data_IF_743885208915
#
_entry.id   IF_743885208915
#
_cell.length_a   1.000
_cell.length_b   1.000
_cell.length_c   1.000
_cell.angle_alpha   90.00
_cell.angle_beta   90.00
_cell.angle_gamma   90.00
#
_symmetry.space_group_name_H-M   'P 1'
#
loop_
_entity.id
_entity.type
_entity.pdbx_description
1 polymer ?
#
# COMPACT_ATOMS: atom_id res chain seq x y z
N UNK A 1 -0.48 -0.24 -9.55
CA UNK A 1 -1.28 0.54 -9.22
C UNK A 1 -1.81 1.21 -10.27
N UNK A 2 -3.52 1.65 -10.22
CA UNK A 2 -4.57 1.82 -11.13
C UNK A 2 -4.46 1.33 -12.49
N UNK A 3 -3.29 1.37 -13.04
CA UNK A 3 -3.39 1.09 -14.71
C UNK A 3 -2.05 0.51 -14.95
N UNK A 4 -1.89 -0.50 -13.95
CA UNK A 4 -0.63 -1.40 -14.21
C UNK A 4 -0.70 -2.80 -12.82
N UNK A 5 -1.25 -3.59 -13.06
CA UNK A 5 -1.72 -4.58 -11.35
C UNK A 5 -0.76 -5.23 -10.53
N UNK A 6 0.50 -4.86 -11.41
CA UNK A 6 2.12 -5.93 -10.71
C UNK A 6 3.19 -4.75 -10.45
N UNK A 7 2.93 -3.74 -10.30
CA UNK A 7 3.02 -2.26 -9.60
C UNK A 7 4.04 -2.90 -8.33
N UNK A 8 4.98 -2.45 -8.00
CA UNK A 8 5.35 -2.00 -6.70
C UNK A 8 5.71 -1.02 -6.08
N UNK A 9 4.51 -0.58 -4.93
CA UNK A 9 4.66 0.91 -4.38
C UNK A 9 4.51 0.23 -2.99
N UNK A 10 5.68 1.45 -2.04
CA UNK A 10 5.87 1.86 -0.97
C UNK A 10 6.09 2.71 -0.44
N UNK A 11 5.89 2.81 1.14
CA UNK A 11 5.51 3.64 2.04
C UNK A 11 6.68 4.81 1.25
N UNK A 12 7.61 5.07 0.53
CA UNK A 12 8.64 6.01 0.06
C UNK A 12 8.04 6.06 -1.12
N UNK A 13 7.32 5.78 -2.13
CA UNK A 13 6.92 5.56 -3.33
C UNK A 13 6.24 7.50 -3.25
N UNK A 14 6.87 7.88 -4.65
CA UNK A 14 6.52 9.42 -4.34
C UNK A 14 4.96 9.88 -4.06
N UNK A 15 4.05 10.25 -3.08
CA UNK A 15 3.20 10.79 -2.76
C UNK A 15 2.43 11.47 -3.72
N UNK A 16 3.01 12.04 -4.72
CA UNK A 16 1.86 12.25 -6.14
C UNK A 16 1.74 11.57 -6.90
N UNK A 17 2.58 9.73 -7.03
CA UNK A 17 1.75 8.71 -7.63
C UNK A 17 0.78 8.08 -6.93
N UNK A 18 0.49 7.83 -5.58
CA UNK A 18 -0.49 7.53 -4.84
C UNK A 18 -1.64 8.51 -5.10
N UNK A 19 -1.81 9.98 -5.08
CA UNK A 19 -2.07 11.06 -5.27
C UNK A 19 -3.05 10.81 -6.87
N UNK A 20 -2.29 10.46 -7.70
CA UNK A 20 -2.33 10.46 -9.09
C UNK A 20 -3.59 8.96 -9.03
N UNK A 21 -3.32 7.92 -8.49
CA UNK A 21 -4.29 6.84 -8.25
C UNK A 21 -5.64 7.03 -7.88
N UNK A 22 -5.32 7.40 -6.08
CA UNK A 22 -6.44 7.90 -5.73
C UNK A 22 -7.25 8.89 -6.43
N UNK A 23 -7.60 10.08 -7.36
CA UNK A 23 -7.76 10.80 -8.56
C UNK A 23 -8.31 10.32 -9.72
N UNK A 24 -7.62 9.20 -9.83
CA UNK A 24 -7.91 8.00 -11.39
C UNK A 24 -8.94 7.56 -11.09
N UNK A 25 -8.87 7.40 -9.44
CA UNK A 25 -9.68 5.47 -9.39
C UNK A 25 -11.35 6.46 -8.59
N UNK A 26 -11.37 7.62 -8.12
CA UNK A 26 -11.89 8.21 -7.98
C UNK A 26 -12.66 8.11 -6.36
N UNK A 27 -11.87 7.31 -5.25
CA UNK A 27 -12.29 6.67 -4.05
C UNK A 27 -11.24 7.52 -2.89
N UNK A 28 -12.43 6.67 -1.85
CA UNK A 28 -11.60 7.43 -0.65
C UNK A 28 -10.55 6.21 -0.06
N UNK A 29 -10.49 5.19 -0.78
CA UNK A 29 -9.57 4.23 0.08
C UNK A 29 -8.72 3.64 -1.61
N UNK A 30 -7.99 3.13 -1.11
CA UNK A 30 -6.89 2.31 -2.09
C UNK A 30 -6.06 0.92 -0.84
N UNK A 31 -6.66 -0.23 -0.89
CA UNK A 31 -5.88 -0.97 -0.11
C UNK A 31 -5.22 -2.15 -1.33
N UNK A 32 -4.36 -2.38 -1.45
CA UNK A 32 -3.24 -2.67 -2.78
C UNK A 32 -1.91 -3.18 -1.57
N UNK A 33 -1.31 -4.57 -1.99
CA UNK A 33 -0.43 -5.36 -1.46
C UNK A 33 0.89 -5.33 -2.74
N UNK A 34 1.45 -6.31 -2.87
CA UNK A 34 2.24 -6.90 -3.88
C UNK A 34 3.61 -6.49 -3.33
N UNK A 35 4.09 -5.54 -2.94
CA UNK A 35 5.48 -5.19 -2.02
C UNK A 35 5.66 -6.11 -0.96
N UNK A 36 4.85 -6.31 -0.12
CA UNK A 36 4.60 -7.71 0.93
C UNK A 36 5.08 -6.69 1.76
N UNK A 37 5.48 -5.00 2.21
CA UNK A 37 5.98 -4.15 3.32
C UNK A 37 4.77 -3.63 3.51
N UNK A 38 4.42 -3.88 4.76
CA UNK A 38 3.38 -2.69 5.57
C UNK A 38 3.46 -1.43 5.59
N UNK A 39 2.36 -0.47 5.32
CA UNK A 39 2.04 1.06 5.32
C UNK A 39 0.73 1.67 4.82
N UNK A 40 0.78 2.78 5.58
CA UNK A 40 -0.88 3.59 5.69
C UNK A 40 -0.14 4.97 5.06
N UNK A 41 -1.00 5.52 4.14
CA UNK A 41 -0.53 7.17 3.84
C UNK A 41 -1.79 7.66 3.94
N UNK A 42 -1.88 9.16 4.70
CA UNK A 42 -2.88 9.93 4.44
C UNK A 42 -2.55 10.69 3.02
N UNK A 43 -3.27 11.05 2.23
CA UNK A 43 -3.41 11.93 1.30
C UNK A 43 -4.43 12.48 1.02
N UNK A 44 -4.52 13.98 1.44
CA UNK A 44 -5.99 14.71 1.25
C UNK A 44 -7.23 14.17 2.28
N UNK A 45 -6.85 13.68 3.03
CA UNK A 45 -8.11 13.04 3.52
C UNK A 45 -8.47 11.48 3.12
N UNK A 46 -7.67 11.14 2.23
CA UNK A 46 -7.93 9.50 1.87
C UNK A 46 -7.31 8.61 2.42
N UNK A 47 -7.31 7.61 1.59
CA UNK A 47 -6.20 6.43 2.43
C UNK A 47 -5.77 5.62 1.45
N UNK A 48 -4.17 5.34 1.59
CA UNK A 48 -3.70 4.48 0.61
C UNK A 48 -2.74 3.57 1.70
N UNK A 49 -3.46 2.19 1.56
CA UNK A 49 -3.08 1.74 2.53
C UNK A 49 -2.38 -0.05 2.20
N UNK A 50 -1.55 -0.57 2.32
CA UNK A 50 -1.05 -1.83 1.93
C UNK A 50 -1.00 -2.66 2.94
N UNK A 51 -1.76 -3.66 3.80
CA UNK A 51 -1.75 -4.75 4.77
C UNK A 51 -0.63 -5.49 4.91
N UNK A 52 0.48 -5.44 4.49
CA UNK A 52 1.78 -6.20 4.39
C UNK A 52 1.20 -7.30 3.24
N UNK A 53 2.53 -8.37 4.58
CA UNK A 53 1.99 -10.03 3.87
C UNK A 53 1.38 -10.94 5.09
N UNK A 54 0.49 -12.01 5.00
CA UNK A 54 0.56 -13.02 5.76
C UNK A 54 1.65 -13.85 5.75
N UNK A 55 1.83 -14.77 4.30
CA UNK A 55 2.81 -15.79 4.38
C UNK A 55 4.22 -15.26 3.83
N UNK A 56 4.69 -14.05 4.01
CA UNK A 56 6.06 -13.90 4.02
C UNK A 56 6.34 -12.47 4.98
N UNK A 57 7.38 -13.20 5.86
CA UNK A 57 7.45 -11.78 6.31
C UNK A 57 8.54 -10.33 5.93
N UNK A 58 8.75 -9.88 6.67
CA UNK A 58 9.32 -8.29 5.65
C UNK A 58 11.03 -8.42 5.61
N UNK A 59 11.39 -9.70 5.68
CA UNK A 59 13.11 -10.05 5.30
C UNK A 59 13.62 -9.40 6.31
N UNK A 60 13.75 -8.92 7.80
CA UNK A 60 14.17 -8.83 9.05
C UNK A 60 14.81 -9.71 9.88
N UNK A 61 14.41 -11.02 9.58
CA UNK A 61 15.12 -11.89 10.42
C UNK A 61 14.16 -11.97 11.26
N UNK A 62 12.77 -11.79 11.22
CA UNK A 62 11.54 -11.60 12.21
C UNK A 62 10.80 -12.70 11.84
N UNK A 63 10.40 -13.65 11.98
CA UNK A 63 9.35 -14.72 11.64
C UNK A 63 7.98 -13.79 11.39
N UNK A 64 7.26 -12.85 12.41
CA UNK A 64 6.10 -12.30 12.36
C UNK A 64 5.53 -11.67 10.85
N UNK A 65 4.28 -11.79 10.89
CA UNK A 65 3.68 -11.55 9.29
C UNK A 65 2.68 -10.19 9.68
N UNK A 66 2.20 -9.80 9.20
CA UNK A 66 1.27 -8.39 9.05
C UNK A 66 0.06 -8.54 8.60
N UNK A 67 -0.76 -7.76 9.33
CA UNK A 67 -2.36 -7.72 8.88
C UNK A 67 -2.71 -6.58 9.60
N UNK A 68 -4.32 -5.81 8.71
CA UNK A 68 -4.50 -4.14 9.40
C UNK A 68 -6.52 -4.84 9.83
N UNK A 69 -6.53 -4.28 10.79
CA UNK A 69 -7.73 -4.09 11.35
C UNK A 69 -7.71 -2.31 11.21
N UNK A 70 -8.69 -2.33 10.00
CA UNK A 70 -9.24 -0.56 9.07
C UNK A 70 -10.66 -0.32 9.52
#
# INVERSE_FOLDING_TARGET
>A
AATQQNRFVFASTPARVKAHDLALLGVDAIFAGHSGLPFSQSIDGRLWHNPGALGMPANEGDPRVWYSLV
#
